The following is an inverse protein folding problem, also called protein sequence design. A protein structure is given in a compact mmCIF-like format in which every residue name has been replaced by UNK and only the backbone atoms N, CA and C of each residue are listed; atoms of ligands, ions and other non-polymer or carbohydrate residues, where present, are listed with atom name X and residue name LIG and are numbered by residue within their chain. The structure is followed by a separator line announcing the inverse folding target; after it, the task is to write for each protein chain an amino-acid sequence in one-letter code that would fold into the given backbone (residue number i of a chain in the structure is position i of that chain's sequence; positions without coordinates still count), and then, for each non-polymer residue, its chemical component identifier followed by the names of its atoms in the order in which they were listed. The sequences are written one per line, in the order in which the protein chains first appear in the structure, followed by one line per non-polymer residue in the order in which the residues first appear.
data_IF_028557569401
#
_entry.id   IF_028557569401
#
_cell.length_a   1.000
_cell.length_b   1.000
_cell.length_c   1.000
_cell.angle_alpha   90.00
_cell.angle_beta   90.00
_cell.angle_gamma   90.00
#
_symmetry.space_group_name_H-M   'P 1'
#
loop_
_entity.id
_entity.type
_entity.pdbx_description
1 polymer ?
#
# COMPACT_ATOMS: atom_id res chain seq x y z
N UNK A 1 23.73 -1.96 -13.49
CA UNK A 1 22.94 -0.68 -13.33
C UNK A 1 22.53 -0.59 -12.10
N UNK A 2 22.46 0.64 -11.15
CA UNK A 2 22.45 0.69 -9.81
C UNK A 2 20.74 1.09 -10.33
N UNK A 3 19.92 0.07 -9.53
CA UNK A 3 18.54 0.15 -8.82
C UNK A 3 18.41 1.70 -8.26
N UNK A 4 17.14 2.26 -8.59
CA UNK A 4 16.80 3.31 -7.93
C UNK A 4 16.34 2.76 -6.48
N UNK A 5 16.61 3.54 -5.81
CA UNK A 5 16.28 3.80 -4.47
C UNK A 5 14.71 3.53 -3.92
N UNK A 6 14.48 3.12 -3.04
CA UNK A 6 13.01 2.72 -2.74
C UNK A 6 12.33 4.65 -2.34
N UNK A 7 10.90 4.51 -2.89
CA UNK A 7 10.31 6.17 -2.91
C UNK A 7 9.42 5.80 -1.47
N UNK A 8 10.45 6.68 -0.45
CA UNK A 8 10.10 6.60 0.45
C UNK A 8 10.03 8.55 1.28
N UNK A 9 8.81 9.24 1.78
CA UNK A 9 9.11 10.34 1.71
C UNK A 9 8.27 10.52 3.56
N UNK A 10 8.93 10.96 4.37
CA UNK A 10 8.46 11.15 5.29
C UNK A 10 7.23 12.10 5.88
N UNK A 11 5.78 11.92 6.27
CA UNK A 11 4.74 12.61 6.46
C UNK A 11 3.63 12.50 5.11
N UNK A 12 4.71 11.96 4.11
CA UNK A 12 3.42 11.34 2.58
C UNK A 12 2.76 9.89 2.94
N UNK A 13 1.45 9.94 2.68
CA UNK A 13 0.74 8.37 1.83
C UNK A 13 1.69 7.76 1.04
N UNK A 14 1.79 6.58 1.25
CA UNK A 14 2.33 5.65 0.80
C UNK A 14 1.47 4.68 0.31
N UNK A 15 1.71 3.58 -0.86
CA UNK A 15 1.26 2.53 -1.32
C UNK A 15 2.13 1.50 -1.60
N UNK A 16 2.06 0.64 -0.43
CA UNK A 16 3.52 -0.35 -0.49
C UNK A 16 2.82 -1.70 -0.95
N UNK A 17 3.46 -2.59 -1.47
CA UNK A 17 3.26 -3.89 -2.16
C UNK A 17 4.20 -4.37 -2.10
N UNK A 18 4.06 -5.95 -1.40
CA UNK A 18 4.87 -6.91 -1.40
C UNK A 18 4.83 -8.26 -1.57
N UNK A 19 5.08 -8.83 -2.77
CA UNK A 19 4.69 -10.17 -3.31
C UNK A 19 5.61 -11.35 -2.38
N UNK A 20 5.08 -12.46 -2.49
CA UNK A 20 5.86 -13.86 -2.87
C UNK A 20 6.91 -14.68 -4.17
N UNK A 21 7.94 -15.00 -3.41
CA UNK A 21 8.63 -15.31 -4.42
C UNK A 21 8.04 -16.39 -5.44
N UNK A 22 8.55 -16.07 -6.84
CA UNK A 22 7.98 -16.80 -7.65
C UNK A 22 6.42 -17.01 -7.43
N UNK A 23 5.42 -16.37 -6.84
CA UNK A 23 3.78 -16.33 -7.03
C UNK A 23 3.33 -17.42 -5.62
N UNK A 24 4.46 -17.64 -5.12
CA UNK A 24 4.36 -18.66 -3.37
C UNK A 24 3.42 -18.20 -2.93
N UNK A 25 2.93 -18.69 -2.20
CA UNK A 25 2.03 -18.57 -1.23
C UNK A 25 2.88 -18.28 0.17
N UNK A 26 2.63 -16.65 0.91
CA UNK A 26 2.92 -16.12 1.83
C UNK A 26 1.99 -16.48 3.22
N UNK A 27 0.64 -16.74 3.21
CA UNK A 27 -0.09 -16.73 3.92
C UNK A 27 -1.09 -18.11 3.57
N UNK A 28 -0.60 -19.70 4.06
CA UNK A 28 -1.24 -21.01 3.83
C UNK A 28 -2.30 -21.30 4.98
N UNK A 29 -2.19 -20.78 6.04
CA UNK A 29 -3.69 -21.31 6.88
C UNK A 29 -3.96 -19.80 7.23
N UNK A 30 -5.41 -19.75 8.13
CA UNK A 30 -5.92 -18.25 8.93
C UNK A 30 -4.76 -17.75 9.72
N UNK A 31 -3.81 -18.94 10.73
CA UNK A 31 -3.35 -18.19 11.38
C UNK A 31 -1.94 -17.92 11.45
N UNK A 32 -1.76 -17.86 9.46
CA UNK A 32 -0.56 -17.24 9.27
C UNK A 32 -1.04 -15.44 8.65
N UNK A 33 -2.26 -15.32 7.92
CA UNK A 33 -2.80 -14.04 8.21
C UNK A 33 -2.47 -13.47 9.81
N UNK A 34 -2.78 -13.98 10.44
CA UNK A 34 -3.12 -13.13 11.92
C UNK A 34 -1.42 -12.97 12.33
N UNK A 35 -0.71 -13.78 12.09
CA UNK A 35 0.39 -13.42 12.74
C UNK A 35 1.33 -12.59 11.88
N UNK A 36 1.20 -12.56 10.54
CA UNK A 36 1.32 -11.31 9.54
C UNK A 36 0.68 -10.15 10.04
N UNK A 37 -0.37 -9.95 10.14
CA UNK A 37 -0.91 -8.58 10.24
C UNK A 37 0.19 -8.30 11.52
N UNK A 38 0.10 -9.55 12.32
CA UNK A 38 0.69 -8.64 14.31
C UNK A 38 2.35 -8.62 14.01
N UNK A 39 2.46 -9.00 13.03
CA UNK A 39 4.41 -8.48 12.59
C UNK A 39 4.34 -7.27 11.91
N UNK A 40 3.21 -6.90 11.05
CA UNK A 40 2.71 -5.48 10.08
C UNK A 40 2.85 -4.82 11.15
N UNK A 41 2.08 -4.93 12.33
CA UNK A 41 1.43 -3.89 13.17
C UNK A 41 2.92 -3.77 14.15
N UNK A 42 3.22 -4.66 14.97
CA UNK A 42 4.36 -4.68 15.47
C UNK A 42 5.66 -3.91 14.44
N UNK A 43 6.08 -4.39 13.71
CA UNK A 43 6.97 -3.49 12.94
C UNK A 43 6.87 -1.65 12.34
N UNK A 44 5.56 -1.14 12.25
CA UNK A 44 5.11 0.02 11.75
C UNK A 44 5.03 0.58 13.35
N UNK A 45 4.65 0.36 14.34
CA UNK A 45 4.61 0.86 15.96
C UNK A 45 6.48 1.22 15.90
N UNK A 46 7.03 -0.06 16.16
CA UNK A 46 8.79 0.41 16.11
C UNK A 46 9.24 1.05 15.36
N UNK A 47 9.09 1.52 13.94
CA UNK A 47 9.42 2.34 13.18
C UNK A 47 8.80 3.62 12.73
N UNK A 48 7.58 3.76 13.62
CA UNK A 48 7.29 5.08 13.62
C UNK A 48 6.28 5.05 12.30
N UNK A 49 5.44 4.05 11.88
CA UNK A 49 4.74 4.21 10.57
C UNK A 49 3.42 4.14 11.27
N UNK A 50 2.62 4.91 10.21
CA UNK A 50 1.18 4.90 10.28
C UNK A 50 0.66 4.29 9.42
N UNK A 51 -0.40 2.73 10.02
CA UNK A 51 -0.89 2.16 9.06
C UNK A 51 -2.03 2.56 9.19
N UNK A 52 -2.59 2.79 7.81
CA UNK A 52 -4.09 3.32 7.22
C UNK A 52 -5.15 2.31 6.66
N UNK A 53 -4.55 1.20 6.09
CA UNK A 53 -4.95 0.28 5.81
C UNK A 53 -4.34 -1.15 5.06
N UNK A 54 -5.21 -1.76 4.38
CA UNK A 54 -4.22 -3.04 3.99
C UNK A 54 -5.09 -3.80 3.69
N UNK A 55 -4.82 -4.72 2.80
CA UNK A 55 -5.02 -6.39 2.36
C UNK A 55 -4.04 -7.42 2.41
N UNK A 56 -4.35 -8.04 3.06
CA UNK A 56 -3.39 -9.63 2.59
C UNK A 56 -3.71 -10.58 1.88
N UNK A 57 -3.19 -11.00 0.97
CA UNK A 57 -3.68 -12.22 -0.05
C UNK A 57 -2.64 -13.35 0.52
N UNK A 58 -3.32 -14.32 -0.64
CA UNK A 58 -2.22 -15.60 -0.43
C UNK A 58 -0.83 -15.43 -0.83
N UNK A 59 -0.54 -14.60 -1.57
CA UNK A 59 0.63 -14.87 -2.49
C UNK A 59 1.32 -13.28 -2.17
N UNK A 60 0.52 -12.18 -2.04
CA UNK A 60 0.87 -10.82 -1.85
C UNK A 60 0.11 -9.69 -0.78
N UNK A 61 0.65 -8.71 -0.29
CA UNK A 61 0.17 -8.25 0.24
C UNK A 61 0.35 -6.21 -0.41
N UNK A 62 -0.76 -5.73 -0.02
CA UNK A 62 -0.92 -3.88 -0.14
C UNK A 62 -1.09 -3.79 1.73
N UNK A 63 -0.33 -2.65 1.69
CA UNK A 63 -0.23 -1.56 2.52
C UNK A 63 -0.39 -0.16 2.27
N UNK A 64 -1.77 0.67 2.79
CA UNK A 64 -1.81 2.20 2.83
C UNK A 64 -1.05 2.96 4.38
N UNK A 65 -0.07 3.21 4.14
CA UNK A 65 1.35 3.59 5.10
C UNK A 65 2.19 5.33 5.04
N UNK A 66 1.88 5.79 6.27
CA UNK A 66 2.17 7.19 6.55
C UNK A 66 3.92 6.81 7.38
N UNK A 67 5.05 7.10 6.69
CA UNK A 67 6.30 7.29 7.71
C UNK A 67 6.52 8.08 8.13
N UNK A 68 7.03 8.48 9.70
CA UNK A 68 7.42 9.68 10.31
C UNK A 68 8.48 10.44 9.82
N UNK A 69 9.37 9.10 9.27
CA UNK A 69 11.03 9.55 8.97
C UNK A 69 11.25 8.48 7.87
N UNK A 70 11.95 9.12 6.72
CA UNK A 70 12.89 8.85 5.50
C UNK A 70 12.55 6.99 5.62
N UNK A 71 13.48 6.77 7.01
CA UNK A 71 13.91 5.46 6.35
C UNK A 71 12.91 4.38 7.11
N UNK A 72 11.76 4.70 8.20
CA UNK A 72 10.68 3.88 8.62
C UNK A 72 9.70 2.82 7.75
N UNK A 73 9.60 3.23 6.44
CA UNK A 73 9.24 2.23 5.39
C UNK A 73 10.52 1.21 5.67
N UNK A 74 11.88 1.47 4.96
CA UNK A 74 12.82 0.34 4.96
C UNK A 74 13.16 -0.37 5.91
N UNK A 75 12.92 0.10 7.49
CA UNK A 75 12.95 -0.50 8.40
C UNK A 75 12.22 -1.55 8.70
N UNK A 76 10.78 -0.82 8.59
CA UNK A 76 9.66 -1.67 8.81
C UNK A 76 9.49 -2.69 8.27
N UNK A 77 9.79 -2.83 6.91
CA UNK A 77 9.54 -3.98 6.24
C UNK A 77 10.45 -5.02 6.37
N UNK A 78 12.13 -4.15 6.53
CA UNK A 78 13.35 -5.09 7.07
C UNK A 78 12.92 -6.17 8.50
N UNK A 79 12.17 -5.35 9.42
CA UNK A 79 12.19 -5.81 10.55
C UNK A 79 10.81 -6.91 10.22
N UNK A 80 9.62 -6.80 9.84
CA UNK A 80 8.73 -7.75 8.92
C UNK A 80 9.57 -8.91 8.16
N UNK A 81 10.53 -8.48 7.36
CA UNK A 81 11.25 -9.35 6.98
C UNK A 81 11.82 -10.63 7.10
N UNK A 82 12.71 -9.93 8.60
CA UNK A 82 13.32 -10.78 10.17
C UNK A 82 12.63 -11.77 10.71
N UNK A 83 10.92 -11.46 11.19
CA UNK A 83 9.90 -11.68 11.80
C UNK A 83 9.55 -12.79 11.24
N UNK A 84 8.38 -12.56 10.12
CA UNK A 84 7.74 -13.54 9.75
C UNK A 84 8.16 -14.27 8.92
N UNK A 85 9.17 -14.25 8.05
CA UNK A 85 9.75 -15.18 7.53
C UNK A 85 10.55 -16.65 8.16
N UNK A 86 11.11 -15.79 9.51
CA UNK A 86 11.10 -16.62 10.47
C UNK A 86 10.15 -17.59 10.64
N UNK A 87 9.22 -17.04 11.03
CA UNK A 87 7.72 -17.84 11.40
C UNK A 87 7.51 -19.11 10.43
N UNK A 88 7.40 -18.04 9.25
CA UNK A 88 6.77 -18.56 8.07
C UNK A 88 7.50 -20.09 8.00
N UNK A 89 9.01 -19.89 7.63
CA UNK A 89 10.03 -20.62 7.29
C UNK A 89 9.67 -22.15 8.71
N UNK A 90 10.02 -21.97 9.60
CA UNK A 90 9.88 -22.35 11.00
C UNK A 90 8.58 -23.45 11.32
N UNK A 91 7.81 -22.82 10.59
CA UNK A 91 6.09 -23.69 10.41
C UNK A 91 5.55 -24.34 9.58
N UNK A 92 6.31 -24.13 8.17
CA UNK A 92 6.09 -25.25 6.76
C UNK A 92 7.69 -25.86 6.84
N UNK A 93 8.48 -26.30 7.74
CA UNK A 93 9.84 -26.65 7.29
C UNK A 93 10.44 -25.87 6.31
N UNK A 94 10.41 -24.59 5.31
CA UNK A 94 10.62 -23.88 4.46
C UNK A 94 12.19 -23.68 4.75
N UNK A 95 13.10 -23.55 3.69
CA UNK A 95 14.38 -22.72 3.93
C UNK A 95 14.29 -21.53 2.81
N UNK A 96 15.44 -20.08 3.09
CA UNK A 96 15.18 -19.60 2.11
C UNK A 96 14.51 -18.02 2.37
N UNK A 97 14.27 -17.35 1.32
CA UNK A 97 13.59 -16.06 0.88
C UNK A 97 11.89 -16.62 0.97
N UNK A 98 10.88 -15.80 1.76
CA UNK A 98 9.58 -16.15 1.20
C UNK A 98 9.27 -14.97 0.32
N UNK A 99 10.28 -13.89 -0.16
CA UNK A 99 9.87 -12.82 -0.87
C UNK A 99 10.36 -12.84 -2.51
N UNK A 100 9.66 -11.84 -3.00
CA UNK A 100 10.08 -11.90 -4.93
C UNK A 100 11.57 -11.07 -4.70
N UNK A 101 11.42 -10.33 -3.66
CA UNK A 101 12.97 -9.55 -3.46
C UNK A 101 12.31 -7.92 -3.03
N UNK A 102 12.32 -6.76 -3.30
CA UNK A 102 12.27 -5.97 -2.84
C UNK A 102 10.62 -5.36 -2.74
N UNK A 103 10.52 -4.62 -1.74
CA UNK A 103 8.41 -4.19 -1.58
C UNK A 103 9.09 -2.96 -2.85
N UNK A 104 7.78 -2.67 -3.46
CA UNK A 104 7.55 -1.87 -4.15
C UNK A 104 6.59 -0.96 -3.30
N UNK A 105 6.67 0.50 -3.88
CA UNK A 105 6.05 1.61 -2.93
C UNK A 105 6.16 2.97 -4.15
N UNK A 106 4.90 3.36 -3.96
CA UNK A 106 4.20 4.86 -4.39
C UNK A 106 3.74 5.60 -3.53
N UNK A 107 4.03 7.02 -3.59
CA UNK A 107 3.93 7.79 -3.00
C UNK A 107 2.70 8.47 -3.58
N UNK A 108 1.44 8.64 -2.77
CA UNK A 108 0.29 9.05 -3.19
C UNK A 108 -0.14 10.37 -2.74
N UNK A 109 -0.72 11.59 -3.27
CA UNK A 109 -1.60 12.62 -2.50
C UNK A 109 -2.50 12.49 -1.82
N UNK A 110 -2.97 12.90 -1.06
CA UNK A 110 -3.98 12.84 0.00
C UNK A 110 -5.20 12.48 -0.30
N UNK A 111 -5.42 12.82 -1.53
CA UNK A 111 -6.86 12.88 -1.96
C UNK A 111 -7.21 11.59 -2.64
N UNK A 112 -5.99 10.88 -2.88
CA UNK A 112 -5.86 9.46 -3.58
C UNK A 112 -6.51 8.37 -2.21
N UNK A 113 -6.42 8.85 -0.93
CA UNK A 113 -6.32 7.89 0.04
C UNK A 113 -7.87 7.03 -0.08
N UNK A 114 -8.69 7.37 -0.14
CA UNK A 114 -9.85 6.97 -0.30
C UNK A 114 -9.90 5.85 -1.29
N UNK A 115 -9.66 5.64 -2.14
CA UNK A 115 -9.64 5.68 -3.76
C UNK A 115 -8.74 4.22 -3.45
N UNK A 116 -7.29 4.62 -3.06
CA UNK A 116 -6.24 3.21 -2.60
C UNK A 116 -7.14 2.23 -1.54
N UNK A 117 -7.24 2.72 -0.61
CA UNK A 117 -7.97 2.29 0.89
C UNK A 117 -9.43 1.01 -0.34
N UNK A 118 -10.37 1.67 -0.85
CA UNK A 118 -11.44 0.82 -1.37
C UNK A 118 -10.89 -0.40 -2.82
N UNK A 119 -9.65 0.17 -3.05
CA UNK A 119 -8.85 -0.48 -3.85
C UNK A 119 -8.44 -1.77 -3.22
N UNK A 120 -7.70 -1.26 -1.65
CA UNK A 120 -7.01 -2.64 -1.26
C UNK A 120 -8.47 -3.44 -0.44
N UNK A 121 -9.72 -3.15 -0.23
CA UNK A 121 -10.58 -4.19 -0.13
C UNK A 121 -11.34 -4.67 -1.26
N UNK A 122 -11.53 -4.03 -1.96
CA UNK A 122 -12.12 -4.60 -3.28
C UNK A 122 -11.36 -5.80 -3.70
N UNK A 123 -9.87 -5.56 -3.60
CA UNK A 123 -8.77 -6.47 -4.01
C UNK A 123 -9.09 -8.39 -4.07
N UNK A 124 -10.11 -8.52 -3.27
CA UNK A 124 -9.96 -10.19 -3.25
C UNK A 124 -11.14 -10.89 -3.89
N UNK A 125 -12.43 -9.46 -4.11
CA UNK A 125 -13.35 -9.88 -5.58
C UNK A 125 -12.47 -9.87 -7.23
N UNK A 126 -11.90 -8.89 -7.07
CA UNK A 126 -11.42 -8.33 -8.46
C UNK A 126 -10.04 -9.59 -8.64
N UNK A 127 -9.43 -10.35 -7.40
CA UNK A 127 -8.87 -11.65 -7.94
C UNK A 127 -9.91 -12.74 -7.78
N UNK A 128 -10.40 -12.68 -7.88
CA UNK A 128 -11.67 -14.18 -8.02
C UNK A 128 -11.54 -14.85 -6.75
N UNK A 129 -11.36 -14.26 -5.37
CA UNK A 129 -11.64 -15.01 -4.39
C UNK A 129 -13.14 -15.00 -4.44
N UNK A 130 -14.20 -14.10 -5.04
CA UNK A 130 -15.15 -14.37 -4.81
C UNK A 130 -16.08 -14.04 -3.49
N UNK A 131 -15.64 -13.33 -2.59
CA UNK A 131 -15.81 -12.93 -1.08
C UNK A 131 -16.22 -11.65 -1.30
N UNK A 132 -17.07 -10.97 -0.98
CA UNK A 132 -17.56 -9.87 -1.00
C UNK A 132 -16.72 -8.94 0.54
N UNK A 133 -16.06 -7.60 0.29
CA UNK A 133 -15.36 -7.07 1.34
C UNK A 133 -15.63 -7.75 2.79
N UNK A 134 -16.75 -7.49 3.11
CA UNK A 134 -17.49 -7.87 4.26
C UNK A 134 -17.45 -9.28 5.00
N UNK A 135 -16.57 -10.23 3.89
CA UNK A 135 -16.66 -11.52 4.27
C UNK A 135 -15.04 -12.21 4.24
N UNK A 136 -14.47 -11.03 3.28
CA UNK A 136 -12.84 -11.41 3.73
C UNK A 136 -12.21 -10.62 4.92
N UNK A 137 -11.54 -11.21 5.75
CA UNK A 137 -11.64 -10.59 7.38
C UNK A 137 -9.74 -10.07 6.72
N UNK A 138 -9.28 -10.12 5.73
CA UNK A 138 -7.67 -10.08 5.98
C UNK A 138 -7.75 -8.46 4.98
N UNK A 139 -9.17 -7.55 5.01
CA UNK A 139 -9.17 -6.35 5.11
C UNK A 139 -8.89 -5.16 5.70
N UNK A 140 -8.66 -3.76 5.42
CA UNK A 140 -9.42 -3.30 6.74
C UNK A 140 -10.62 -2.69 6.23
N UNK A 141 -11.32 -3.15 5.48
CA UNK A 141 -12.79 -2.85 5.50
C UNK A 141 -13.70 -2.53 6.30
N UNK A 142 -13.35 -4.19 7.40
CA UNK A 142 -14.91 -4.19 8.88
C UNK A 142 -14.25 -2.67 9.57
N UNK A 143 -13.28 -2.05 9.26
CA UNK A 143 -12.73 -1.10 10.14
C UNK A 143 -13.69 0.62 9.64
N UNK A 144 -13.55 0.41 8.39
CA UNK A 144 -13.92 1.48 7.76
C UNK A 144 -15.63 1.68 7.39
N UNK A 145 -15.96 -0.03 7.27
CA UNK A 145 -17.37 0.14 7.66
C UNK A 145 -18.12 0.19 8.48
N UNK A 146 -17.28 0.35 10.18
CA UNK A 146 -18.01 0.43 11.41
C UNK A 146 -18.24 -1.30 11.86
N UNK A 147 -18.10 -2.14 11.33
CA UNK A 147 -18.13 -3.51 11.55
C UNK A 147 -16.99 -3.81 12.80
N UNK A 148 -15.65 -2.87 12.74
CA UNK A 148 -14.83 -3.32 13.94
C UNK A 148 -14.30 -2.19 14.42
N UNK A 149 -13.56 -2.03 15.45
CA UNK A 149 -13.19 -0.89 16.10
C UNK A 149 -11.29 -1.74 15.97
N UNK A 150 -10.80 -1.69 14.77
CA UNK A 150 -9.07 -2.09 14.78
C UNK A 150 -8.32 -1.12 14.83
N UNK A 151 -7.99 -1.38 16.08
CA UNK A 151 -6.84 -0.41 16.97
C UNK A 151 -5.27 -0.14 15.87
N UNK A 152 -5.30 -1.42 15.38
CA UNK A 152 -3.85 -1.36 14.37
C UNK A 152 -3.67 -0.44 13.28
N UNK A 153 -5.23 0.23 13.23
CA UNK A 153 -5.09 0.96 11.70
C UNK A 153 -5.09 2.50 13.01
N UNK A 154 -4.66 3.27 12.01
CA UNK A 154 -4.97 4.96 12.21
C UNK A 154 -5.55 5.02 11.16
N UNK A 155 -6.91 5.66 11.38
CA UNK A 155 -7.68 6.35 10.78
C UNK A 155 -7.09 7.57 9.76
N UNK A 156 -6.49 7.59 8.25
CA UNK A 156 -6.25 8.44 7.27
C UNK A 156 -7.26 9.80 7.61
N UNK A 157 -6.74 11.18 7.67
CA UNK A 157 -7.52 12.19 7.78
C UNK A 157 -8.73 12.09 6.22
N UNK A 158 -8.85 11.70 5.21
CA UNK A 158 -9.26 11.74 3.85
C UNK A 158 -10.71 10.87 4.54
N UNK A 159 -10.87 9.80 5.58
CA UNK A 159 -12.40 9.00 5.85
C UNK A 159 -12.84 9.94 7.00
N UNK A 160 -12.51 11.05 7.71
CA UNK A 160 -12.90 11.74 8.60
C UNK A 160 -13.65 13.05 7.85
N UNK A 161 -13.03 13.38 6.30
CA UNK A 161 -13.97 14.10 5.70
C UNK A 161 -15.56 13.60 5.37
N UNK A 162 -15.89 12.47 5.27
CA UNK A 162 -16.58 11.64 4.49
C UNK A 162 -18.00 12.43 5.27
N UNK A 163 -17.95 12.53 6.47
CA UNK A 163 -19.17 12.99 7.36
C UNK A 163 -18.77 13.15 8.53
N UNK A 164 -19.68 14.37 9.35
CA UNK A 164 -19.96 14.79 10.54
C UNK A 164 -20.21 13.99 11.44
N UNK A 165 -20.86 12.67 11.30
CA UNK A 165 -21.19 11.76 12.41
C UNK A 165 -20.11 10.22 11.98
N UNK A 166 -20.07 9.52 12.70
CA UNK A 166 -19.51 7.76 12.46
C UNK A 166 -19.96 7.61 11.83
N UNK A 167 -21.95 7.35 11.58
CA UNK A 167 -22.79 6.60 10.84
C UNK A 167 -22.35 7.02 9.54
N UNK A 168 -22.31 8.86 9.16
CA UNK A 168 -22.17 9.35 7.80
C UNK A 168 -21.19 8.80 7.25
N UNK A 169 -19.89 9.02 7.94
CA UNK A 169 -18.92 8.15 7.46
C UNK A 169 -18.51 7.01 7.03
N UNK A 170 -19.04 5.93 7.88
CA UNK A 170 -19.60 4.55 7.55
C UNK A 170 -20.09 4.05 6.31
N UNK A 171 -21.60 5.02 6.49
CA UNK A 171 -22.44 4.91 5.02
C UNK A 171 -21.71 5.09 3.49
N UNK A 172 -20.92 6.79 3.92
CA UNK A 172 -20.24 6.90 3.03
C UNK A 172 -19.64 5.60 2.19
N UNK A 173 -18.77 5.64 3.12
CA UNK A 173 -17.80 4.09 2.96
C UNK A 173 -18.17 2.80 2.76
N UNK A 174 -19.42 2.50 2.89
CA UNK A 174 -20.01 1.74 2.24
C UNK A 174 -20.41 2.02 1.13
N UNK A 175 -20.70 2.98 0.48
CA UNK A 175 -21.14 3.32 -0.69
C UNK A 175 -19.91 3.40 -1.53
N UNK A 176 -18.73 4.16 -0.88
CA UNK A 176 -17.94 3.92 -2.56
C UNK A 176 -17.25 2.31 -2.65
N UNK A 177 -17.24 1.88 -1.55
CA UNK A 177 -17.14 0.15 -1.62
C UNK A 177 -18.31 -0.28 -2.55
N UNK A 178 -19.49 0.12 -2.45
CA UNK A 178 -20.17 -0.51 -3.49
C UNK A 178 -20.48 -0.35 -4.98
N UNK A 179 -20.42 1.04 -5.24
CA UNK A 179 -19.67 1.87 -6.04
C UNK A 179 -19.06 1.44 -7.09
N UNK A 180 -17.61 1.07 -6.21
CA UNK A 180 -15.89 0.86 -6.86
C UNK A 180 -15.20 1.46 -7.47
N UNK A 181 -14.40 1.34 -8.06
CA UNK A 181 -13.55 1.96 -8.61
C UNK A 181 -13.68 2.47 -10.32
N UNK A 182 -13.27 3.10 -10.90
CA UNK A 182 -13.56 3.04 -12.36
C UNK A 182 -12.47 2.77 -13.15
N UNK A 183 -12.09 2.52 -14.45
CA UNK A 183 -10.95 1.41 -14.74
C UNK A 183 -9.84 2.72 -14.78
N UNK A 184 -10.14 3.70 -15.18
CA UNK A 184 -9.04 5.09 -14.99
C UNK A 184 -8.23 4.78 -13.47
N UNK A 185 -9.18 5.03 -12.28
CA UNK A 185 -8.71 5.08 -10.79
C UNK A 185 -7.96 3.71 -10.55
N UNK A 186 -8.31 2.64 -11.02
CA UNK A 186 -7.92 1.01 -11.10
C UNK A 186 -6.43 1.08 -11.60
N UNK A 187 -6.24 1.67 -13.12
CA UNK A 187 -5.45 1.48 -13.58
C UNK A 187 -4.37 2.56 -12.82
N UNK A 188 -4.52 3.64 -12.73
CA UNK A 188 -3.82 4.40 -12.03
C UNK A 188 -3.23 4.07 -10.90
N UNK A 189 -3.88 3.56 -9.82
CA UNK A 189 -3.02 2.96 -8.25
C UNK A 189 -2.33 1.60 -8.84
N UNK A 190 -2.86 0.70 -9.44
CA UNK A 190 -2.14 -0.39 -9.79
C UNK A 190 -0.52 -0.06 -10.64
N UNK A 191 -0.77 0.66 -11.38
CA UNK A 191 0.49 1.05 -12.20
C UNK A 191 1.51 1.91 -11.13
N UNK A 192 1.35 2.88 -10.41
CA UNK A 192 2.01 3.63 -9.41
C UNK A 192 2.51 2.74 -8.44
N UNK A 193 1.58 1.50 -7.98
CA UNK A 193 2.46 0.88 -7.55
C UNK A 193 3.03 -0.37 -7.82
N UNK A 194 2.37 -0.95 -8.62
CA UNK A 194 3.65 -1.70 -9.48
C UNK A 194 4.84 -1.05 -10.17
N UNK A 195 4.83 0.08 -10.65
CA UNK A 195 5.71 0.17 -11.21
C UNK A 195 6.90 1.60 -10.11
N UNK A 196 6.24 2.04 -8.94
CA UNK A 196 7.02 2.57 -8.06
C UNK A 196 6.88 4.00 -8.76
N UNK A 197 5.42 4.55 -9.15
CA UNK A 197 5.84 6.21 -9.31
C UNK A 197 4.86 6.57 -8.60
N UNK A 198 5.00 8.48 -8.16
CA UNK A 198 3.98 8.97 -7.14
C UNK A 198 2.64 8.49 -8.22
N UNK A 199 1.18 9.00 -7.48
CA UNK A 199 0.15 9.15 -7.93
C UNK A 199 -0.47 10.18 -7.03
N UNK A 200 0.03 11.56 -8.07
CA UNK A 200 0.27 13.03 -7.16
C UNK A 200 -0.37 13.92 -8.79
N UNK A 201 -1.12 14.92 -8.69
CA UNK A 201 -0.99 16.05 -9.79
C UNK A 201 0.39 16.63 -10.18
N UNK A 202 0.63 17.51 -11.57
CA UNK A 202 2.60 17.82 -11.23
C UNK A 202 3.01 19.04 -10.21
N UNK A 203 1.96 19.47 -9.81
CA UNK A 203 2.26 20.52 -8.71
C UNK A 203 2.78 19.91 -7.82
N UNK A 204 1.90 18.87 -7.10
CA UNK A 204 2.27 17.94 -6.38
C UNK A 204 3.83 17.03 -6.84
N UNK A 205 3.68 16.68 -7.64
CA UNK A 205 5.32 15.97 -7.73
C UNK A 205 6.53 17.07 -7.58
N UNK A 206 6.27 18.65 -8.26
CA UNK A 206 6.79 19.36 -8.84
C UNK A 206 7.29 19.76 -7.70
N UNK A 207 6.50 19.76 -6.20
CA UNK A 207 6.69 19.94 -4.85
C UNK A 207 8.05 19.44 -4.06
N UNK A 208 7.15 18.07 -4.20
CA UNK A 208 7.73 16.92 -3.65
C UNK A 208 9.15 16.84 -4.20
N UNK A 209 10.09 16.75 -5.83
CA UNK A 209 10.73 16.84 -6.30
C UNK A 209 11.76 17.79 -5.60
N UNK A 210 11.81 18.93 -4.48
CA UNK A 210 12.67 19.92 -4.58
C UNK A 210 13.29 19.31 -3.17
N UNK A 211 12.40 18.76 -2.61
CA UNK A 211 13.02 17.92 -1.33
C UNK A 211 13.27 16.25 -1.71
N UNK A 212 12.83 15.57 -2.58
CA UNK A 212 13.47 14.30 -2.88
C UNK A 212 14.73 13.87 -3.98
N UNK A 213 15.32 13.51 -3.35
CA UNK A 213 16.58 12.68 -4.61
C UNK A 213 16.56 12.26 -5.49
N UNK A 214 15.36 11.09 -5.21
CA UNK A 214 15.22 10.25 -5.97
C UNK A 214 13.76 10.54 -6.82
N UNK A 215 13.64 10.53 -8.43
CA UNK A 215 12.66 10.83 -8.84
C UNK A 215 11.49 10.20 -9.30
N UNK A 216 10.61 11.45 -9.10
CA UNK A 216 9.35 10.45 -8.85
C UNK A 216 7.98 9.90 -9.99
N UNK A 217 8.46 10.67 -10.75
CA UNK A 217 7.48 10.12 -12.22
C UNK A 217 8.70 9.83 -13.25
N UNK A 218 7.92 8.75 -14.65
CA UNK A 218 8.93 8.64 -15.47
C UNK A 218 9.39 9.14 -16.23
N UNK A 219 10.52 9.41 -17.13
CA UNK A 219 10.59 9.95 -18.18
C UNK A 219 10.67 8.84 -19.19
N UNK A 220 9.73 9.46 -20.66
CA UNK A 220 9.64 9.21 -21.68
C UNK A 220 10.58 9.08 -22.55
N UNK A 221 11.06 7.48 -22.82
CA UNK A 221 12.05 6.89 -23.78
C UNK A 221 12.16 8.01 -24.50
N UNK A 222 13.54 8.39 -24.97
CA UNK A 222 13.66 9.34 -26.17
C UNK A 222 14.83 10.29 -26.06
N UNK A 223 15.38 10.53 -26.99
CA UNK A 223 16.29 11.08 -27.44
C UNK A 223 15.88 13.30 -26.86
N UNK A 224 16.77 13.66 -26.56
CA UNK A 224 16.38 14.98 -26.33
C UNK A 224 15.54 15.50 -27.46
N UNK A 225 14.59 16.47 -27.74
CA UNK A 225 14.09 16.71 -29.30
C UNK A 225 15.70 18.07 -29.30
N UNK A 226 16.24 18.05 -30.34
CA UNK A 226 17.16 19.18 -30.56
C UNK A 226 16.69 20.34 -30.95
N UNK A 227 16.71 21.24 -30.26
CA UNK A 227 16.37 22.44 -30.08
C UNK A 227 17.12 23.15 -30.95
N UNK A 228 16.26 22.93 -32.24
CA UNK A 228 17.31 23.94 -33.22
C UNK A 228 16.79 25.53 -32.46
N UNK A 229 18.19 26.35 -32.88
CA UNK A 229 18.50 27.93 -32.13
C UNK A 229 18.07 28.51 -33.58
N UNK A 230 16.74 30.16 -33.32
CA UNK A 230 16.16 30.62 -33.98
C UNK A 230 17.26 31.53 -34.66
N UNK A 231 17.44 31.59 -36.05
CA UNK A 231 18.26 32.57 -36.81
C UNK A 231 18.13 33.45 -36.37
#
# INVERSE_FOLDING_TARGET
MARLPRLAIAGHLHHVLQRGAHGQSICSATEDYEELLNAIHLAARKHQVAVHGYVLLQDHFHLLLTPANEQGLALMMQSLGRTYVRYFNRKYARKGTLWEGRFKSAVLQPRHALAALTFMDLHPQRAGIGLPPSDYPWTSYSHYSGAIMDKRIVTHPAYWALGNTPFAREAAYQAAAREGLNSVQLHQITDSVTRGWALADDDFVAELQKNTSRRLVRRTPGRPRKVTAPD
#
